data_IF_830259405538
#
_entry.id   IF_830259405538
#
_cell.length_a   1.000
_cell.length_b   1.000
_cell.length_c   1.000
_cell.angle_alpha   90.00
_cell.angle_beta   90.00
_cell.angle_gamma   90.00
#
_symmetry.space_group_name_H-M   'P 1'
#
loop_
_entity.id
_entity.type
_entity.pdbx_description
1 polymer ?
#
# COMPACT_ATOMS: atom_id res chain seq x y z
N UNK A 1 5.82 0.51 -14.50
CA UNK A 1 4.44 1.45 -13.16
C UNK A 1 5.22 1.57 -11.72
N UNK A 2 4.63 3.28 -11.34
CA UNK A 2 4.95 3.38 -10.22
C UNK A 2 4.28 2.79 -8.85
N UNK A 3 5.15 2.60 -7.97
CA UNK A 3 4.34 2.46 -6.97
C UNK A 3 3.15 3.08 -6.24
N UNK A 4 2.88 4.46 -7.02
CA UNK A 4 1.73 5.37 -6.42
C UNK A 4 0.61 4.36 -7.30
N UNK A 5 0.52 3.77 -8.61
CA UNK A 5 -0.47 3.23 -9.13
C UNK A 5 -1.06 2.24 -8.22
N UNK A 6 -0.49 1.64 -7.28
CA UNK A 6 -1.10 1.04 -5.87
C UNK A 6 -1.95 1.85 -5.26
N UNK A 7 -2.45 2.84 -5.50
CA UNK A 7 -3.84 3.14 -5.34
C UNK A 7 -5.26 3.12 -5.66
N UNK A 8 -5.12 2.56 -7.20
CA UNK A 8 -6.04 2.38 -7.69
C UNK A 8 -6.78 0.99 -7.54
N UNK A 9 -6.39 -0.28 -6.82
CA UNK A 9 -6.78 -1.19 -6.11
C UNK A 9 -7.91 -1.03 -5.48
N UNK A 10 -7.30 -0.02 -4.31
CA UNK A 10 -8.40 0.57 -3.25
C UNK A 10 -9.58 1.49 -3.56
N UNK A 11 -9.35 2.27 -4.60
CA UNK A 11 -10.30 3.33 -5.14
C UNK A 11 -11.29 1.89 -6.13
N UNK A 12 -10.81 1.32 -6.92
CA UNK A 12 -11.35 0.23 -8.02
C UNK A 12 -12.46 -0.05 -6.47
N UNK A 13 -12.39 -0.90 -5.86
CA UNK A 13 -13.05 -1.47 -4.45
C UNK A 13 -14.40 -0.16 -3.92
N UNK A 14 -13.32 0.82 -3.70
CA UNK A 14 -14.52 1.72 -3.26
C UNK A 14 -15.53 1.94 -4.40
N UNK A 15 -15.48 2.38 -5.57
CA UNK A 15 -16.30 2.53 -6.74
C UNK A 15 -17.01 1.29 -6.33
N UNK A 16 -17.13 0.39 -6.63
CA UNK A 16 -17.65 -0.60 -6.64
C UNK A 16 -18.53 -1.09 -5.55
N UNK A 17 -18.29 -0.95 -4.28
CA UNK A 17 -19.08 -0.65 -2.84
C UNK A 17 -20.04 0.46 -3.24
N UNK A 18 -19.85 1.83 -4.21
CA UNK A 18 -20.73 2.84 -4.19
C UNK A 18 -21.71 2.57 -5.64
N UNK A 19 -21.48 0.96 -5.67
CA UNK A 19 -22.48 1.09 -7.30
C UNK A 19 -21.85 1.11 -8.27
N UNK A 20 -20.33 1.26 -8.81
CA UNK A 20 -19.27 1.48 -10.17
C UNK A 20 -19.51 -0.46 -10.14
N UNK A 21 -19.51 -0.63 -11.55
CA UNK A 21 -19.72 -2.36 -12.01
C UNK A 21 -18.77 -3.35 -11.66
N UNK A 22 -19.53 -4.54 -11.00
CA UNK A 22 -18.83 -5.56 -9.95
C UNK A 22 -17.30 -6.19 -11.53
N UNK A 23 -17.22 -5.95 -11.98
CA UNK A 23 -15.71 -6.19 -12.77
C UNK A 23 -14.52 -5.14 -12.05
N UNK A 24 -15.20 -4.29 -11.68
CA UNK A 24 -13.90 -3.27 -10.79
C UNK A 24 -13.22 -3.83 -9.79
N UNK A 25 -14.56 -4.29 -8.90
CA UNK A 25 -14.04 -5.67 -7.68
C UNK A 25 -12.91 -6.74 -8.19
N UNK A 26 -13.08 -7.59 -9.25
CA UNK A 26 -12.19 -8.14 -9.53
C UNK A 26 -10.98 -7.65 -10.43
N UNK A 27 -10.94 -6.61 -10.94
CA UNK A 27 -9.66 -5.95 -11.07
C UNK A 27 -8.87 -5.51 -10.03
N UNK A 28 -9.62 -4.70 -9.03
CA UNK A 28 -9.24 -4.42 -7.84
C UNK A 28 -8.40 -5.59 -7.00
N UNK A 29 -8.43 -6.80 -7.11
CA UNK A 29 -8.22 -8.10 -6.17
C UNK A 29 -7.10 -8.03 -7.11
N UNK A 30 -7.30 -8.32 -8.80
CA UNK A 30 -6.25 -8.67 -9.46
C UNK A 30 -4.81 -8.14 -9.31
N UNK A 31 -5.01 -6.35 -9.08
CA UNK A 31 -4.14 -5.53 -9.20
C UNK A 31 -3.72 -5.81 -7.28
N UNK A 32 -4.52 -5.71 -6.63
CA UNK A 32 -3.91 -5.63 -5.24
C UNK A 32 -2.87 -6.85 -5.12
N UNK A 33 -3.16 -8.04 -5.60
CA UNK A 33 -2.42 -9.15 -5.61
C UNK A 33 -1.15 -8.52 -6.49
N UNK A 34 -0.99 -7.90 -7.23
CA UNK A 34 0.27 -7.36 -8.14
C UNK A 34 0.90 -6.42 -7.31
N UNK A 35 -0.03 -5.56 -6.42
CA UNK A 35 0.14 -4.87 -5.43
C UNK A 35 1.57 -5.16 -4.45
N UNK A 36 1.23 -6.44 -4.24
CA UNK A 36 1.51 -7.03 -2.75
C UNK A 36 2.62 -7.64 -3.35
N UNK A 37 2.72 -8.64 -4.68
CA UNK A 37 3.71 -9.00 -5.27
C UNK A 37 5.40 -8.19 -5.55
N UNK A 38 5.09 -6.73 -6.02
CA UNK A 38 5.69 -6.09 -5.86
C UNK A 38 6.40 -5.38 -4.61
N UNK A 39 6.10 -5.62 -3.12
CA UNK A 39 6.81 -5.91 -2.01
C UNK A 39 7.55 -7.54 -1.69
N UNK A 40 6.67 -8.24 -1.92
CA UNK A 40 7.13 -10.27 -1.37
C UNK A 40 8.56 -10.32 -2.46
N UNK A 41 8.25 -9.86 -3.76
CA UNK A 41 9.21 -10.02 -4.94
C UNK A 41 10.95 -9.28 -4.78
N UNK A 42 10.81 -8.31 -3.15
CA UNK A 42 11.96 -7.72 -3.23
C UNK A 42 13.12 -8.26 -1.71
N UNK A 43 14.23 -8.66 -1.70
CA UNK A 43 14.61 -8.85 -0.19
C UNK A 43 14.79 -8.45 0.44
N UNK A 44 14.00 -7.23 1.00
CA UNK A 44 13.55 -6.22 1.91
C UNK A 44 12.66 -6.63 2.49
N UNK A 45 11.20 -7.40 1.13
CA UNK A 45 9.71 -7.28 1.60
C UNK A 45 9.47 -5.72 1.44
N UNK A 46 9.97 -5.08 0.97
CA UNK A 46 9.47 -3.41 0.62
C UNK A 46 9.30 -2.86 -0.64
N UNK A 47 8.32 -2.70 -1.49
CA UNK A 47 8.58 -2.19 -2.93
C UNK A 47 9.48 -1.11 -2.82
N UNK A 48 10.11 -1.20 -4.55
CA UNK A 48 10.62 0.13 -4.91
C UNK A 48 9.69 1.07 -5.22
N UNK A 49 10.05 2.65 -6.24
CA UNK A 49 9.41 3.15 -6.66
C UNK A 49 8.75 3.17 -7.75
N UNK A 50 9.24 2.19 -8.73
CA UNK A 50 9.03 1.81 -9.91
C UNK A 50 9.41 0.15 -10.10
N UNK A 51 8.67 0.01 -10.72
CA UNK A 51 8.75 -1.78 -11.48
C UNK A 51 8.28 -1.98 -12.98
N UNK A 52 9.25 -2.62 -13.11
CA UNK A 52 8.85 -3.04 -14.09
C UNK A 52 8.89 -4.49 -15.11
N UNK A 53 7.70 -4.84 -15.50
CA UNK A 53 7.13 -6.07 -15.81
C UNK A 53 7.67 -6.59 -16.91
N UNK A 54 7.75 -8.12 -16.93
CA UNK A 54 8.46 -8.47 -17.88
C UNK A 54 7.43 -9.34 -18.77
N UNK A 55 7.08 -9.10 -19.81
CA UNK A 55 6.54 -9.56 -21.10
C UNK A 55 6.92 -10.94 -22.09
N UNK A 56 7.93 -11.41 -21.72
CA UNK A 56 8.49 -12.06 -22.40
C UNK A 56 8.42 -13.41 -22.11
N UNK A 57 7.96 -14.60 -22.61
CA UNK A 57 7.96 -15.84 -22.36
C UNK A 57 9.37 -16.43 -21.83
N UNK A 58 9.33 -17.21 -21.01
CA UNK A 58 10.05 -17.95 -20.51
C UNK A 58 11.13 -16.99 -19.52
N UNK A 59 10.49 -15.46 -18.79
CA UNK A 59 11.57 -14.75 -17.97
C UNK A 59 10.24 -15.40 -16.77
N UNK A 60 12.03 -15.49 -15.69
CA UNK A 60 12.19 -15.78 -14.17
C UNK A 60 11.78 -15.30 -12.97
N UNK A 61 11.39 -14.46 -13.29
CA UNK A 61 10.79 -12.79 -12.37
C UNK A 61 9.72 -12.49 -13.05
N UNK A 62 8.49 -12.27 -12.18
CA UNK A 62 7.72 -11.12 -13.11
C UNK A 62 8.14 -9.32 -12.94
N UNK A 63 9.00 -9.42 -12.22
CA UNK A 63 9.30 -7.52 -11.56
C UNK A 63 10.56 -7.89 -12.09
N UNK A 64 10.86 -6.53 -12.33
CA UNK A 64 12.09 -6.13 -12.87
C UNK A 64 12.72 -4.67 -12.41
N UNK A 65 13.87 -4.17 -11.26
CA UNK A 65 13.86 -3.12 -10.78
C UNK A 65 14.92 -2.16 -11.40
N UNK A 66 15.05 -0.89 -11.83
CA UNK A 66 16.33 -0.34 -12.72
C UNK A 66 17.05 0.19 -11.02
N UNK A 67 17.99 0.04 -11.10
CA UNK A 67 19.18 0.75 -10.40
C UNK A 67 18.97 2.29 -9.51
N UNK A 68 18.16 3.29 -10.29
CA UNK A 68 17.59 4.56 -9.79
C UNK A 68 16.45 4.32 -8.84
N UNK A 69 15.25 3.30 -9.32
CA UNK A 69 13.73 3.05 -8.85
C UNK A 69 14.45 2.34 -7.59
N UNK A 70 15.78 1.50 -7.35
CA UNK A 70 15.69 1.05 -5.61
C UNK A 70 14.98 1.63 -4.75
N UNK A 71 14.81 2.84 -4.85
CA UNK A 71 14.73 3.88 -3.67
C UNK A 71 12.75 3.08 -3.02
N UNK A 72 13.05 3.41 -1.35
CA UNK A 72 11.63 3.11 -0.91
C UNK A 72 11.24 4.29 -0.22
N UNK A 73 10.49 4.80 -0.36
CA UNK A 73 9.95 6.06 0.62
C UNK A 73 9.24 5.99 1.78
N UNK A 74 8.75 4.91 1.85
CA UNK A 74 8.13 4.52 3.05
C UNK A 74 6.29 4.86 2.75
N UNK A 75 5.93 5.04 1.45
CA UNK A 75 4.57 4.89 0.51
C UNK A 75 3.37 4.71 1.08
N UNK A 76 2.60 4.68 1.39
CA UNK A 76 1.13 4.05 1.67
C UNK A 76 0.31 3.74 0.52
N UNK A 77 0.47 3.78 -0.33
CA UNK A 77 -0.57 3.39 -1.42
C UNK A 77 -1.06 1.83 -1.47
N UNK A 78 0.13 0.79 -1.42
CA UNK A 78 -0.68 -0.28 -1.17
C UNK A 78 -1.13 -0.60 0.28
N UNK A 79 -0.87 -0.53 1.09
CA UNK A 79 -1.47 -0.28 2.63
C UNK A 79 -2.60 0.36 2.44
N UNK A 80 -3.05 1.27 1.94
CA UNK A 80 -4.03 2.46 1.56
C UNK A 80 -5.16 1.46 0.66
N UNK A 81 -4.54 0.56 -0.13
CA UNK A 81 -6.09 -0.16 -0.77
C UNK A 81 -6.20 -1.49 -0.52
N UNK A 82 -4.88 -2.28 0.83
CA UNK A 82 -4.86 -3.44 1.53
C UNK A 82 -6.21 -2.78 2.87
N UNK A 83 -6.74 -1.88 3.00
CA UNK A 83 -7.29 -1.48 3.92
C UNK A 83 -8.91 -1.10 3.30
N UNK A 84 -9.11 -0.47 2.14
CA UNK A 84 -10.34 -0.67 1.70
C UNK A 84 -10.96 -2.36 0.95
N UNK A 85 -10.19 -2.73 0.39
CA UNK A 85 -9.97 -4.55 0.09
C UNK A 85 -10.45 -5.14 1.14
N UNK A 86 -9.72 -5.16 2.42
CA UNK A 86 -10.46 -5.72 3.87
C UNK A 86 -11.73 -5.27 4.13
N UNK A 87 -12.05 -3.82 4.28
CA UNK A 87 -13.30 -3.13 4.62
C UNK A 87 -14.45 -3.82 3.57
N UNK A 88 -13.83 -3.60 2.53
CA UNK A 88 -15.28 -4.60 1.29
C UNK A 88 -15.21 -5.90 1.46
N UNK A 89 -14.31 -7.05 1.61
CA UNK A 89 -14.28 -8.17 0.99
C UNK A 89 -14.44 -8.91 3.02
N UNK A 90 -13.39 -8.25 3.88
CA UNK A 90 -13.42 -9.15 5.00
C UNK A 90 -12.58 -10.47 5.06
N UNK A 91 -11.51 -10.36 4.03
CA UNK A 91 -10.58 -11.14 3.73
C UNK A 91 -9.14 -10.80 4.58
N UNK A 92 -9.10 -11.92 5.44
CA UNK A 92 -7.78 -11.58 6.25
C UNK A 92 -6.69 -11.77 5.82
N UNK A 93 -6.39 -12.33 4.68
CA UNK A 93 -5.15 -11.99 3.85
C UNK A 93 -4.96 -10.04 3.49
N UNK A 94 -5.70 -9.50 3.60
CA UNK A 94 -4.87 -8.17 3.52
C UNK A 94 -4.87 -7.56 4.58
N UNK A 95 -4.84 -7.96 5.95
CA UNK A 95 -4.51 -7.91 7.04
C UNK A 95 -3.03 -8.49 6.97
N UNK A 96 -2.61 -9.91 6.61
CA UNK A 96 -1.60 -10.80 7.00
C UNK A 96 -0.50 -9.81 5.91
N UNK A 97 -1.11 -9.51 4.62
CA UNK A 97 -0.18 -8.39 3.67
C UNK A 97 0.07 -7.58 4.42
N UNK A 98 -0.60 -6.82 4.72
CA UNK A 98 -0.57 -5.32 6.12
C UNK A 98 0.59 -5.76 6.76
N UNK A 99 0.59 -6.83 7.99
CA UNK A 99 1.44 -6.71 8.96
C UNK A 99 3.12 -7.39 8.35
N UNK A 100 2.91 -8.33 7.00
CA UNK A 100 4.25 -8.75 6.82
C UNK A 100 5.00 -7.38 6.42
N UNK A 101 3.71 -6.55 5.48
CA UNK A 101 4.85 -4.51 5.27
C UNK A 101 5.32 -3.57 6.09
N UNK A 102 4.76 -4.29 7.22
CA UNK A 102 4.90 -3.11 8.70
C UNK A 102 5.93 -3.84 9.32
N UNK A 103 5.92 -5.03 9.05
CA UNK A 103 7.36 -5.98 9.87
C UNK A 103 8.70 -5.66 9.08
N UNK A 104 8.20 -5.40 7.76
CA UNK A 104 9.09 -5.06 6.92
C UNK A 104 9.72 -3.77 7.06
N UNK A 105 8.66 -2.78 7.38
CA UNK A 105 9.61 -1.10 7.60
C UNK A 105 10.11 -0.94 9.08
N UNK A 106 9.74 -1.79 9.64
CA UNK A 106 10.36 -2.32 11.24
C UNK A 106 11.43 -2.71 11.24
N UNK A 107 11.71 -3.56 10.31
CA UNK A 107 13.22 -4.26 10.83
C UNK A 107 13.92 -3.17 9.89
N UNK A 108 13.42 -2.77 8.46
CA UNK A 108 14.85 -1.99 7.15
C UNK A 108 14.71 -0.94 7.49
N UNK A 109 13.98 0.27 8.34
CA UNK A 109 13.90 1.50 7.85
C UNK A 109 13.53 2.26 9.67
N UNK A 110 13.55 1.30 10.65
CA UNK A 110 13.84 2.14 12.01
C UNK A 110 15.22 2.79 12.33
N UNK A 111 15.10 4.03 12.73
CA UNK A 111 16.15 4.73 13.37
C UNK A 111 16.35 4.34 14.99
N UNK A 112 17.46 3.77 15.31
CA UNK A 112 17.64 3.66 16.52
C UNK A 112 17.48 4.56 17.95
N UNK A 113 18.02 6.15 17.23
CA UNK A 113 17.05 7.13 18.40
C UNK A 113 15.73 7.46 18.02
N UNK A 114 14.96 7.21 17.16
CA UNK A 114 13.70 7.52 16.95
C UNK A 114 13.16 7.64 15.26
N UNK A 115 12.24 7.47 15.04
CA UNK A 115 11.85 7.62 13.63
C UNK A 115 12.06 6.37 12.50
N UNK A 116 11.97 6.62 11.47
CA UNK A 116 11.96 5.61 10.20
C UNK A 116 12.34 6.68 9.15
N UNK A 117 12.85 5.65 8.38
CA UNK A 117 13.77 6.86 7.08
C UNK A 117 13.41 5.56 5.61
N UNK A 118 13.51 6.53 4.65
CA UNK A 118 13.38 6.49 3.66
C UNK A 118 14.60 5.43 3.26
N UNK A 119 14.62 4.94 2.16
CA UNK A 119 15.80 3.85 1.52
C UNK A 119 16.00 4.04 0.18
N UNK A 120 17.59 3.93 0.23
CA UNK A 120 17.98 4.21 -1.31
C UNK A 120 17.83 2.67 -1.88
N UNK A 121 17.87 1.05 -1.54
CA UNK A 121 17.81 -0.14 -2.36
C UNK A 121 17.18 -0.75 -1.19
N UNK A 122 15.98 -1.34 -1.95
CA UNK A 122 14.93 -2.42 -1.22
C UNK A 122 15.76 -3.69 -1.69
N UNK A 123 16.61 -4.24 -2.34
CA UNK A 123 17.43 -5.23 -2.98
C UNK A 123 18.22 -5.48 -2.20
N UNK A 124 18.86 -4.90 -1.14
CA UNK A 124 19.77 -4.91 -0.76
C UNK A 124 19.67 -5.11 1.22
N UNK A 125 19.00 -5.87 1.63
CA UNK A 125 18.75 -6.24 2.96
C UNK A 125 20.10 -6.01 3.86
N UNK A 126 21.25 -6.30 3.94
CA UNK A 126 21.99 -5.78 5.23
C UNK A 126 22.83 -4.72 4.66
N UNK A 127 22.73 -3.94 3.75
CA UNK A 127 22.80 -2.33 3.80
C UNK A 127 21.42 -1.42 2.41
N UNK A 128 20.63 -1.27 3.40
CA UNK A 128 19.50 -0.47 2.83
C UNK A 128 19.60 0.93 2.17
N UNK A 129 20.86 1.55 2.48
CA UNK A 129 21.17 2.90 2.65
C UNK A 129 20.44 3.94 2.85
N UNK A 130 19.89 4.38 4.20
CA UNK A 130 19.08 5.13 4.51
C UNK A 130 19.60 6.87 4.11
N UNK A 131 18.49 7.20 3.52
CA UNK A 131 18.49 8.56 3.10
C UNK A 131 18.34 9.61 4.32
N UNK A 132 17.59 9.48 5.32
CA UNK A 132 17.63 10.58 6.12
C UNK A 132 16.42 11.43 6.05
N UNK A 133 15.37 10.58 5.75
CA UNK A 133 14.63 11.41 5.76
C UNK A 133 13.11 10.48 5.94
N UNK A 134 12.16 11.05 6.63
CA UNK A 134 11.00 10.50 7.40
C UNK A 134 9.89 11.34 6.88
N UNK A 135 9.13 10.61 5.83
CA UNK A 135 8.17 11.92 4.79
C UNK A 135 7.30 11.59 5.63
N UNK A 136 6.14 13.25 5.59
CA UNK A 136 5.24 13.51 6.63
C UNK A 136 3.87 11.71 6.70
N UNK A 137 3.54 11.53 4.93
CA UNK A 137 2.66 10.34 4.96
C UNK A 137 3.18 9.26 5.05
N UNK A 138 4.21 8.85 5.72
CA UNK A 138 4.55 7.59 7.01
C UNK A 138 3.59 8.02 7.70
N UNK A 139 3.56 8.82 8.88
CA UNK A 139 2.81 9.04 10.00
C UNK A 139 1.14 9.25 9.13
N UNK A 140 1.32 10.49 8.53
CA UNK A 140 -0.53 10.78 8.10
C UNK A 140 -1.02 9.36 6.79
N UNK A 141 -0.32 9.14 6.48
CA UNK A 141 -0.80 7.32 5.57
C UNK A 141 -0.72 6.23 6.06
N UNK A 142 0.28 5.68 5.70
CA UNK A 142 0.84 4.83 6.01
C UNK A 142 0.51 3.91 7.71
N UNK A 143 0.89 4.68 8.66
CA UNK A 143 0.62 4.06 9.44
C UNK A 143 -1.05 4.54 9.95
N UNK A 144 -1.92 5.42 9.38
CA UNK A 144 -3.14 5.69 9.54
C UNK A 144 -3.96 4.12 8.93
N UNK A 145 -3.84 4.09 7.51
CA UNK A 145 -4.59 2.73 7.04
C UNK A 145 -3.49 1.71 7.53
N UNK A 146 -2.77 1.22 7.90
CA UNK A 146 -2.19 0.79 8.67
C UNK A 146 -3.01 0.33 10.09
N UNK A 147 -3.19 1.08 11.01
CA UNK A 147 -4.17 0.97 12.29
C UNK A 147 -5.49 0.58 11.66
N UNK A 148 -6.00 1.29 10.74
CA UNK A 148 -7.34 1.20 10.06
C UNK A 148 -8.22 -0.50 9.80
N UNK A 149 -6.74 -1.21 8.61
CA UNK A 149 -6.71 -2.09 8.27
C UNK A 149 -6.56 -3.23 9.59
N UNK A 150 -6.13 -3.11 10.36
CA UNK A 150 -6.00 -4.16 11.66
C UNK A 150 -7.59 -3.56 12.93
N UNK A 151 -7.92 -2.75 12.34
CA UNK A 151 -9.10 -2.38 13.61
C UNK A 151 -10.22 -3.24 13.19
N UNK A 152 -10.24 -3.89 14.52
CA UNK A 152 -12.16 -4.82 14.76
C UNK A 152 -13.07 -4.08 14.56
N UNK A 153 -13.14 -2.86 14.51
CA UNK A 153 -14.53 -1.99 14.89
C UNK A 153 -14.46 -1.17 13.16
N UNK A 154 -15.46 -1.88 12.50
CA UNK A 154 -15.88 -1.46 10.96
C UNK A 154 -16.55 0.11 11.19
N UNK A 155 -16.99 0.52 12.20
CA UNK A 155 -17.42 2.16 12.92
C UNK A 155 -16.91 3.05 12.96
N UNK A 156 -15.45 2.73 13.15
CA UNK A 156 -14.00 3.57 13.75
C UNK A 156 -14.09 4.22 11.56
N UNK A 157 -14.44 5.07 11.69
CA UNK A 157 -14.60 5.97 10.30
C UNK A 157 -15.11 5.03 9.25
N UNK A 158 -15.80 5.14 9.21
CA UNK A 158 -17.31 4.09 8.08
C UNK A 158 -17.03 5.16 7.00
N UNK A 159 -16.76 3.70 6.04
CA UNK A 159 -16.62 4.39 4.32
C UNK A 159 -17.93 4.40 3.78
N UNK A 160 -19.00 4.52 4.39
CA UNK A 160 -19.82 5.19 3.67
C UNK A 160 -20.73 6.65 4.77
N UNK A 161 -19.41 6.84 5.79
CA UNK A 161 -20.28 8.12 5.73
C UNK A 161 -19.05 9.49 5.92
N UNK A 162 -17.65 8.67 5.50
CA UNK A 162 -16.27 9.46 5.37
C UNK A 162 -15.74 9.45 4.11
N UNK A 163 -15.39 10.14 3.11
CA UNK A 163 -14.31 9.78 1.94
C UNK A 163 -12.80 10.46 2.58
N UNK A 164 -12.07 9.50 2.25
CA UNK A 164 -10.21 9.92 2.62
C UNK A 164 -10.12 11.08 1.55
N UNK A 165 -9.17 11.84 1.88
CA UNK A 165 -8.89 13.01 0.58
C UNK A 165 -7.65 12.34 0.04
N UNK A 166 -6.52 12.32 -0.63
CA UNK A 166 -5.46 11.89 -0.94
C UNK A 166 -4.28 11.52 -0.25
N UNK A 167 -4.40 12.70 1.06
CA UNK A 167 -3.27 12.15 1.98
C UNK A 167 -4.03 11.76 3.33
N UNK A 168 -5.03 10.70 2.94
CA UNK A 168 -5.29 9.78 3.84
C UNK A 168 -6.29 10.70 5.26
N UNK A 169 -6.84 12.04 4.72
CA UNK A 169 -7.27 12.64 5.87
C UNK A 169 -8.97 12.35 5.62
N UNK A 170 -9.72 11.78 6.43
CA UNK A 170 -10.93 11.93 6.26
C UNK A 170 -12.03 13.27 6.62
N UNK A 171 -12.83 13.00 5.45
CA UNK A 171 -13.64 14.31 5.21
C UNK A 171 -15.17 13.61 5.63
N UNK A 172 -16.33 14.29 5.89
CA UNK A 172 -17.53 13.72 5.89
C UNK A 172 -17.99 13.55 5.00
N UNK A 173 -19.03 12.97 4.17
CA UNK A 173 -19.41 12.67 2.92
C UNK A 173 -21.21 13.74 3.43
N UNK A 174 -21.15 14.40 2.11
CA UNK A 174 -22.85 15.08 2.24
C UNK A 174 -23.54 14.49 2.11
N UNK A 175 -24.62 14.65 3.36
CA UNK A 175 -26.08 13.67 3.48
C UNK A 175 -26.41 13.78 1.90
N UNK A 176 -26.80 13.03 1.02
CA UNK A 176 -28.04 13.52 -0.04
C UNK A 176 -29.16 14.34 0.11
N UNK A 177 -29.50 15.16 -0.15
CA UNK A 177 -30.53 15.98 0.36
C UNK A 177 -31.73 15.00 -0.48
N UNK A 178 -32.70 14.57 0.40
CA UNK A 178 -33.74 13.96 -0.01
C UNK A 178 -34.52 15.64 -0.69
#
# INVERSE_FOLDING_TARGET
>A
MDHLVCFLPGTLALGAHHGLPADHMDLAKQLMETCYQMYIQMETGLSPEIVHFNMHEGSIRDIDVKLADRHNLLRPETVESLFYLYRFTKDHKYQDWGWNILQNFNKYTKVSSGGYTSINNVRDPDYTSPRDKMESFFLGETLKYLYLLFSDDPSSISLDEYVFNTEAHPLPIWPSTA
#
